data_IF_755563618490
#
_entry.id   IF_755563618490
#
_cell.length_a   1.000
_cell.length_b   1.000
_cell.length_c   1.000
_cell.angle_alpha   90.00
_cell.angle_beta   90.00
_cell.angle_gamma   90.00
#
_symmetry.space_group_name_H-M   'P 1'
#
loop_
_entity.id
_entity.type
_entity.pdbx_description
1 polymer ?
#
# COMPACT_ATOMS: atom_id res chain seq x y z
N UNK A 1 29.87 -2.39 16.55
CA UNK A 1 28.64 -1.95 16.25
C UNK A 1 27.87 -2.87 16.27
N UNK A 2 26.39 -2.82 17.14
CA UNK A 2 25.51 -3.60 16.98
C UNK A 2 24.95 -3.67 15.79
N UNK A 3 24.45 -5.08 15.04
CA UNK A 3 24.24 -5.44 14.14
C UNK A 3 23.11 -6.71 13.97
N UNK A 4 22.10 -6.35 13.06
CA UNK A 4 21.24 -7.86 13.00
C UNK A 4 21.58 -9.04 12.25
N UNK A 5 21.14 -10.32 13.01
CA UNK A 5 22.11 -11.42 13.11
C UNK A 5 21.24 -11.80 11.66
N UNK A 6 19.82 -11.47 11.40
CA UNK A 6 19.18 -11.76 9.39
C UNK A 6 18.35 -10.61 9.34
N UNK A 7 18.19 -10.05 8.22
CA UNK A 7 17.47 -9.16 7.83
C UNK A 7 16.41 -9.83 6.61
N UNK A 8 15.43 -9.59 6.84
CA UNK A 8 14.56 -9.98 5.92
C UNK A 8 13.49 -9.15 5.07
N UNK A 9 13.18 -9.05 3.65
CA UNK A 9 12.32 -8.09 3.54
C UNK A 9 11.06 -8.94 3.16
N UNK A 10 9.81 -8.08 3.34
CA UNK A 10 8.51 -8.73 3.30
C UNK A 10 7.60 -8.17 1.21
N UNK A 11 7.25 -8.99 0.90
CA UNK A 11 6.99 -8.87 -0.48
C UNK A 11 5.65 -7.24 -0.52
N UNK A 12 4.96 -7.33 0.77
CA UNK A 12 4.20 -6.34 0.74
C UNK A 12 4.68 -5.46 1.70
N UNK A 13 4.55 -3.80 0.95
CA UNK A 13 5.07 -2.85 1.26
C UNK A 13 6.95 -2.70 1.10
N UNK A 14 7.51 -4.00 0.99
CA UNK A 14 8.90 -3.65 1.31
C UNK A 14 9.08 -3.55 2.57
N UNK A 15 8.84 -3.84 3.61
CA UNK A 15 8.92 -3.53 5.03
C UNK A 15 10.15 -4.64 5.25
N UNK A 16 11.25 -3.89 6.04
CA UNK A 16 12.40 -5.02 6.64
C UNK A 16 12.02 -5.77 7.85
N UNK A 17 12.02 -7.01 8.20
CA UNK A 17 12.20 -7.61 9.42
C UNK A 17 13.93 -7.33 10.00
N UNK A 18 14.11 -7.51 11.10
CA UNK A 18 15.27 -7.47 11.53
C UNK A 18 14.91 -8.65 12.78
N UNK A 19 16.01 -9.31 12.87
CA UNK A 19 15.84 -10.72 13.70
C UNK A 19 17.48 -10.37 14.78
N UNK A 20 17.07 -10.52 16.27
CA UNK A 20 18.18 -10.38 16.98
C UNK A 20 18.02 -10.97 18.25
N UNK A 21 18.57 -11.75 18.21
CA UNK A 21 19.28 -12.75 19.26
C UNK A 21 18.00 -13.52 19.52
N UNK A 22 17.01 -14.01 18.88
CA UNK A 22 15.75 -14.29 18.46
C UNK A 22 14.65 -13.40 18.19
N UNK A 23 14.60 -12.47 18.88
CA UNK A 23 13.45 -11.18 18.49
C UNK A 23 13.00 -10.94 17.20
N UNK A 24 11.79 -10.53 16.69
CA UNK A 24 11.46 -10.02 15.16
C UNK A 24 11.14 -8.85 15.98
N UNK A 25 11.97 -7.96 14.65
CA UNK A 25 11.72 -6.69 14.35
C UNK A 25 11.25 -5.75 13.37
N UNK A 26 9.87 -5.61 13.04
CA UNK A 26 9.82 -5.19 11.89
C UNK A 26 9.92 -3.31 11.83
N UNK A 27 10.12 -2.02 10.84
CA UNK A 27 10.19 -1.05 11.27
C UNK A 27 9.46 -0.68 10.23
N UNK A 28 8.33 -0.01 10.26
CA UNK A 28 6.92 0.65 8.65
C UNK A 28 7.80 2.00 9.01
N UNK A 29 7.74 1.92 7.60
CA UNK A 29 7.47 3.67 7.37
C UNK A 29 7.09 3.86 6.28
N UNK A 30 5.45 4.41 6.57
CA UNK A 30 4.20 4.26 5.61
C UNK A 30 4.18 5.67 5.24
N UNK A 31 4.51 6.50 5.76
CA UNK A 31 5.14 7.92 4.97
C UNK A 31 5.70 8.46 4.62
N UNK A 32 5.80 9.16 3.08
CA UNK A 32 6.65 9.74 2.39
C UNK A 32 7.87 8.64 2.12
N UNK A 33 7.16 7.57 1.57
CA UNK A 33 8.29 6.02 1.00
C UNK A 33 7.20 5.78 -0.02
N UNK A 34 7.81 5.80 -1.60
CA UNK A 34 7.16 5.76 -2.60
C UNK A 34 7.92 4.13 -2.49
N UNK A 35 8.52 3.34 -1.98
CA UNK A 35 8.33 1.77 -1.98
C UNK A 35 7.27 1.33 -1.58
N UNK A 36 7.31 1.87 0.02
CA UNK A 36 6.19 1.34 0.46
C UNK A 36 4.47 1.69 -0.31
N UNK A 37 4.60 2.23 -0.79
CA UNK A 37 3.30 2.92 -1.60
C UNK A 37 3.05 2.08 -3.39
N UNK A 38 4.44 1.72 -3.52
CA UNK A 38 4.34 0.80 -5.18
C UNK A 38 4.14 -0.77 -4.78
N UNK A 39 4.61 -0.70 -3.56
CA UNK A 39 4.46 -2.21 -3.18
C UNK A 39 2.91 -2.60 -2.25
N UNK A 40 2.35 -1.68 -2.45
CA UNK A 40 0.91 -1.67 -1.51
C UNK A 40 -0.34 -2.10 -2.69
N UNK A 41 -0.52 -3.78 -2.32
CA UNK A 41 -1.91 -4.35 -2.93
C UNK A 41 -3.31 -4.60 -2.20
N UNK A 42 -3.55 -3.07 -1.20
CA UNK A 42 -4.81 -3.71 -0.91
C UNK A 42 -5.88 -2.71 -1.08
N UNK A 43 -6.52 -2.85 -1.54
CA UNK A 43 -7.96 -2.33 -1.80
C UNK A 43 -8.93 -1.88 -0.55
N UNK A 44 -9.84 -1.05 -0.28
CA UNK A 44 -10.33 -0.46 0.86
C UNK A 44 -11.63 -0.55 0.42
N UNK A 45 -12.72 -0.43 1.11
CA UNK A 45 -14.21 -0.02 1.28
C UNK A 45 -14.40 1.00 1.78
N UNK A 46 -14.97 1.86 1.54
CA UNK A 46 -15.27 3.42 2.27
C UNK A 46 -17.36 2.82 2.83
N UNK A 47 -17.51 3.80 4.15
CA UNK A 47 -18.26 3.77 4.62
C UNK A 47 -19.82 3.92 3.92
N UNK A 48 -20.08 4.65 2.47
CA UNK A 48 -20.90 4.92 1.93
C UNK A 48 -21.00 4.07 0.37
N UNK A 49 -20.04 2.64 0.17
CA UNK A 49 -19.97 1.92 -0.33
C UNK A 49 -19.36 2.60 -1.50
N UNK A 50 -17.74 3.35 -1.30
CA UNK A 50 -17.38 3.21 -2.59
C UNK A 50 -15.74 2.19 -2.40
N UNK A 51 -15.41 1.55 -3.77
CA UNK A 51 -14.22 1.12 -3.54
C UNK A 51 -12.94 2.01 -3.78
N UNK A 52 -12.28 2.00 -2.88
CA UNK A 52 -11.02 3.24 -2.48
C UNK A 52 -9.34 2.14 -3.14
N UNK A 53 -8.90 2.40 -3.65
CA UNK A 53 -7.55 1.83 -4.16
C UNK A 53 -6.83 1.93 -3.29
N UNK A 54 -6.32 3.23 -3.01
CA UNK A 54 -4.97 3.96 -2.61
C UNK A 54 -6.10 4.53 -1.12
N UNK A 55 -5.40 4.25 0.06
CA UNK A 55 -5.57 5.18 1.42
C UNK A 55 -6.48 6.69 1.65
N UNK A 56 -4.68 6.94 0.96
CA UNK A 56 -4.70 8.71 0.99
C UNK A 56 -4.92 9.26 -0.09
N UNK A 57 -6.02 8.58 -1.14
CA UNK A 57 -6.61 9.10 -2.36
C UNK A 57 -7.92 9.24 -2.34
N UNK A 58 -8.53 10.11 -2.93
CA UNK A 58 -9.84 10.13 -3.02
C UNK A 58 -10.59 10.72 -4.25
N UNK A 59 -9.30 10.83 -5.32
CA UNK A 59 -9.42 11.04 -6.71
C UNK A 59 -9.89 9.72 -7.49
N UNK A 60 -9.80 8.71 -7.07
CA UNK A 60 -9.96 7.06 -8.02
C UNK A 60 -10.83 6.58 -7.41
N UNK A 61 -11.70 6.58 -6.56
CA UNK A 61 -13.17 6.33 -6.33
C UNK A 61 -13.92 5.55 -7.07
N UNK A 62 -14.25 4.31 -6.79
CA UNK A 62 -15.65 4.07 -7.27
C UNK A 62 -16.29 3.68 -6.74
N UNK A 63 -17.75 3.59 -7.24
CA UNK A 63 -19.13 3.35 -6.74
C UNK A 63 -19.40 2.40 -6.70
N UNK A 64 -19.79 1.54 -6.05
CA UNK A 64 -20.42 -0.24 -5.96
C UNK A 64 -21.82 0.08 -6.27
N UNK A 65 -22.94 1.31 -5.74
CA UNK A 65 -24.22 1.13 -5.83
C UNK A 65 -24.79 0.02 -5.37
N UNK A 66 -25.94 -0.02 -5.86
CA UNK A 66 -26.39 -1.65 -5.78
C UNK A 66 -26.37 -2.48 -7.23
N UNK A 67 -25.77 -3.32 -7.22
CA UNK A 67 -25.30 -4.12 -7.89
C UNK A 67 -25.01 -5.52 -7.80
N UNK A 68 -25.33 -6.26 -8.59
CA UNK A 68 -24.97 -8.13 -8.63
C UNK A 68 -22.93 -8.02 -8.27
N UNK A 69 -23.33 -9.60 -8.28
CA UNK A 69 -21.95 -10.20 -7.66
C UNK A 69 -20.91 -9.90 -9.10
N UNK A 70 -21.75 -10.15 -10.02
CA UNK A 70 -20.45 -10.31 -11.27
C UNK A 70 -19.93 -8.54 -11.82
N UNK A 71 -20.94 -7.76 -11.50
CA UNK A 71 -20.88 -6.00 -12.01
C UNK A 71 -19.82 -5.96 -10.61
N UNK A 72 -19.92 -6.14 -9.38
CA UNK A 72 -18.31 -6.42 -8.42
C UNK A 72 -17.59 -6.92 -9.16
N UNK A 73 -17.06 -8.17 -9.71
CA UNK A 73 -16.08 -8.06 -9.81
C UNK A 73 -15.52 -7.55 -10.78
N UNK A 74 -16.02 -6.75 -12.30
CA UNK A 74 -15.86 -6.00 -12.53
C UNK A 74 -15.15 -4.64 -12.15
N UNK A 75 -16.26 -3.99 -11.00
CA UNK A 75 -15.83 -2.85 -10.12
C UNK A 75 -14.38 -3.33 -9.64
N UNK A 76 -14.21 -4.54 -8.97
CA UNK A 76 -12.97 -4.65 -8.68
C UNK A 76 -11.66 -4.66 -9.52
N UNK A 77 -11.82 -5.12 -10.65
CA UNK A 77 -10.99 -5.27 -11.45
C UNK A 77 -10.57 -3.85 -12.07
N UNK A 78 -11.64 -2.83 -12.74
CA UNK A 78 -11.12 -1.90 -12.92
C UNK A 78 -10.78 -0.64 -11.60
N UNK A 79 -11.09 -0.93 -10.29
CA UNK A 79 -10.50 -0.24 -8.84
C UNK A 79 -9.09 -0.84 -9.22
N UNK A 80 -8.72 -1.57 -9.25
CA UNK A 80 -7.40 -2.09 -9.61
C UNK A 80 -6.45 -1.88 -10.68
N UNK A 81 -7.29 -1.54 -11.90
CA UNK A 81 -6.22 -0.61 -12.97
C UNK A 81 -6.31 0.53 -12.59
N UNK A 82 -7.29 1.15 -11.69
CA UNK A 82 -7.25 2.89 -11.79
C UNK A 82 -6.33 2.97 -10.25
N UNK A 83 -5.74 1.80 -9.21
CA UNK A 83 -4.68 2.08 -8.81
C UNK A 83 -2.97 2.58 -8.90
N UNK A 84 -3.16 3.80 -7.92
CA UNK A 84 -2.43 4.60 -8.32
C UNK A 84 -1.56 4.75 -6.62
N UNK A 85 -0.25 4.87 -6.41
CA UNK A 85 0.37 5.41 -5.33
C UNK A 85 -0.02 6.62 -5.02
N UNK A 86 -0.06 7.38 -3.63
CA UNK A 86 -0.24 8.47 -3.58
C UNK A 86 0.99 8.87 -3.44
N UNK A 87 2.36 8.39 -2.80
CA UNK A 87 3.46 8.94 -2.47
C UNK A 87 4.34 7.86 -4.28
N UNK A 88 4.15 9.05 -4.71
CA UNK A 88 5.09 9.12 -6.33
C UNK A 88 6.39 8.64 -6.46
N UNK A 89 6.94 8.73 -7.80
CA UNK A 89 8.18 9.18 -7.73
C UNK A 89 7.93 10.55 -8.69
N UNK A 90 6.40 11.13 -8.79
CA UNK A 90 6.64 13.16 -9.10
C UNK A 90 6.36 13.17 -7.64
N UNK A 91 5.95 13.02 -6.77
CA UNK A 91 5.71 13.85 -4.80
C UNK A 91 7.64 14.58 -5.17
N UNK A 92 7.26 15.40 -5.27
CA UNK A 92 8.53 16.36 -4.46
C UNK A 92 8.91 16.32 -2.76
N UNK A 93 8.05 15.96 -1.99
CA UNK A 93 8.17 15.88 -0.85
C UNK A 93 9.12 14.69 -0.60
N UNK A 94 9.60 13.60 -1.39
CA UNK A 94 9.97 12.23 -1.40
C UNK A 94 11.41 12.54 -1.52
N UNK A 95 12.16 13.68 -1.13
CA UNK A 95 13.32 14.17 -1.58
C UNK A 95 14.40 12.62 -0.19
N UNK A 96 14.73 11.80 -0.81
CA UNK A 96 15.83 11.32 0.08
C UNK A 96 15.56 9.91 0.21
N UNK A 97 15.63 8.70 -0.44
CA UNK A 97 16.50 7.73 0.42
C UNK A 97 17.49 7.24 -0.77
N UNK A 98 18.91 7.92 -0.65
CA UNK A 98 19.69 7.18 -1.28
C UNK A 98 19.95 6.45 0.29
#
# INVERSE_FOLDING_TARGET
>A
QAQADRVSTREMHRRKKYYLDGAEVEVVRPMDNTEFCANCTRLRVTSDGKIKPCLLRSDNLIDIGTCDCERIKGLLREANERREPYFGAKDKSCSAAR
#
